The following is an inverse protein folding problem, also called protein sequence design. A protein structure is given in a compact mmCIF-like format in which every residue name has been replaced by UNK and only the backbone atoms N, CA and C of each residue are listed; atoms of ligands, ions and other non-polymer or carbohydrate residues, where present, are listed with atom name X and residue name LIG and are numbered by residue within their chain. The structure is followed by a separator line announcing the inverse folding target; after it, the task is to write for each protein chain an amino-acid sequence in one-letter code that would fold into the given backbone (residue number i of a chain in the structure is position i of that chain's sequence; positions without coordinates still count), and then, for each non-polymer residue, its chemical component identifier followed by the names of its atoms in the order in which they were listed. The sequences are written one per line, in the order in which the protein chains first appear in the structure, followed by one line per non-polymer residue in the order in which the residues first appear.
data_IF_315409022591
#
_entry.id   IF_315409022591
#
_cell.length_a   1.000
_cell.length_b   1.000
_cell.length_c   1.000
_cell.angle_alpha   90.00
_cell.angle_beta   90.00
_cell.angle_gamma   90.00
#
_symmetry.space_group_name_H-M   'P 1'
#
loop_
_entity.id
_entity.type
_entity.pdbx_description
1 polymer ?
#
# COMPACT_ATOMS: atom_id res chain seq x y z
N UNK A 1 -19.34 -7.41 -5.59
CA UNK A 1 -19.17 -6.62 -7.10
C UNK A 1 -17.82 -6.30 -6.96
N UNK A 2 -16.63 -6.94 -7.50
CA UNK A 2 -15.30 -6.39 -7.97
C UNK A 2 -15.61 -4.66 -8.53
N UNK A 3 -14.53 -3.97 -8.36
CA UNK A 3 -14.26 -2.56 -8.61
C UNK A 3 -13.47 -2.96 -10.19
N UNK A 4 -14.37 -2.42 -11.10
CA UNK A 4 -13.72 -2.27 -12.45
C UNK A 4 -12.16 -1.45 -13.05
N UNK A 5 -12.38 -0.10 -11.18
CA UNK A 5 -11.22 0.56 -11.50
C UNK A 5 -9.74 0.05 -11.25
N UNK A 6 -8.41 0.28 -11.82
CA UNK A 6 -7.56 -0.51 -11.74
C UNK A 6 -7.02 0.21 -10.19
N UNK A 7 -6.69 -0.73 -9.32
CA UNK A 7 -5.83 -0.62 -7.76
C UNK A 7 -4.62 0.04 -7.42
N UNK A 8 -4.50 0.92 -6.70
CA UNK A 8 -2.98 0.53 -6.27
C UNK A 8 -2.74 -0.19 -5.49
N UNK A 9 -1.47 -0.50 -5.11
CA UNK A 9 -1.10 -1.75 -4.12
C UNK A 9 -0.39 -0.73 -2.87
N UNK A 10 -0.55 -0.90 -1.81
CA UNK A 10 0.36 -0.51 -0.57
C UNK A 10 1.23 -1.41 0.10
N UNK A 11 2.62 -1.30 0.62
CA UNK A 11 3.11 -2.42 0.83
C UNK A 11 3.56 -1.72 2.04
N UNK A 12 3.53 -2.39 3.21
CA UNK A 12 4.07 -1.89 4.76
C UNK A 12 4.29 -3.29 5.43
N UNK A 13 4.49 -2.84 6.50
CA UNK A 13 5.48 -3.76 7.64
C UNK A 13 4.62 -3.96 8.37
N UNK A 14 3.66 -4.94 8.56
CA UNK A 14 2.82 -5.35 9.64
C UNK A 14 3.49 -6.26 10.69
N UNK A 15 4.81 -6.27 10.84
CA UNK A 15 5.54 -6.46 11.96
C UNK A 15 5.31 -5.17 13.21
N UNK A 16 5.51 -4.08 12.58
CA UNK A 16 5.04 -3.08 13.15
C UNK A 16 3.58 -2.16 13.78
N UNK A 17 3.45 -2.22 14.84
CA UNK A 17 2.30 -1.97 15.23
C UNK A 17 1.80 -0.34 14.73
N UNK A 18 2.35 0.73 14.45
CA UNK A 18 2.30 1.99 14.28
C UNK A 18 1.79 1.43 12.58
N UNK A 19 2.12 1.17 12.24
CA UNK A 19 2.02 0.82 10.34
C UNK A 19 0.58 0.10 10.28
N UNK A 20 0.42 -1.06 11.13
CA UNK A 20 -0.81 -2.00 11.03
C UNK A 20 -2.06 -0.66 11.50
N UNK A 21 -1.96 -0.18 12.45
CA UNK A 21 -2.68 0.77 12.97
C UNK A 21 -3.38 1.60 11.75
N UNK A 22 -2.17 2.34 11.10
CA UNK A 22 -2.21 2.85 9.78
C UNK A 22 -3.06 2.28 8.47
N UNK A 23 -2.42 1.16 8.85
CA UNK A 23 -2.94 0.24 7.06
C UNK A 23 -4.74 0.27 7.79
N UNK A 24 -5.04 -0.01 9.03
CA UNK A 24 -6.12 -0.51 9.36
C UNK A 24 -7.29 0.92 9.13
N UNK A 25 -7.22 1.57 9.31
CA UNK A 25 -7.10 3.01 9.44
C UNK A 25 -7.96 3.13 7.60
N UNK A 26 -6.85 2.98 6.52
CA UNK A 26 -7.20 3.15 5.41
C UNK A 26 -7.96 1.82 4.59
N UNK A 27 -7.81 0.85 4.95
CA UNK A 27 -9.00 -0.49 5.00
C UNK A 27 -10.28 0.30 5.47
N UNK A 28 -10.70 0.95 6.27
CA UNK A 28 -11.90 1.32 7.13
C UNK A 28 -12.50 2.26 6.01
N UNK A 29 -11.50 3.25 5.28
CA UNK A 29 -11.76 4.38 4.57
C UNK A 29 -12.11 3.92 3.16
N UNK A 30 -11.19 2.93 2.90
CA UNK A 30 -11.27 1.95 1.40
C UNK A 30 -12.76 1.71 1.03
N UNK A 31 -13.62 2.29 0.57
CA UNK A 31 -15.21 1.41 0.71
C UNK A 31 -15.13 1.14 -0.72
N UNK A 32 -14.80 1.67 -1.79
CA UNK A 32 -14.41 1.68 -2.98
C UNK A 32 -13.68 -0.01 -3.38
N UNK A 33 -12.90 -0.62 -2.55
CA UNK A 33 -11.80 -1.34 -2.92
C UNK A 33 -11.07 -0.85 -3.60
N UNK A 34 -10.39 0.53 -3.42
CA UNK A 34 -9.40 1.05 -4.50
C UNK A 34 -7.97 0.70 -4.09
N UNK A 35 -7.88 -0.16 -3.22
CA UNK A 35 -6.45 -0.50 -2.54
C UNK A 35 -6.24 -1.91 -2.34
N UNK A 36 -5.10 -2.47 -2.88
CA UNK A 36 -5.00 -3.68 -2.46
C UNK A 36 -3.86 -3.81 -1.06
N UNK A 37 -3.12 -4.34 -0.51
CA UNK A 37 -2.51 -4.20 0.68
C UNK A 37 -1.82 -5.24 0.75
N UNK A 38 -0.51 -5.28 1.14
CA UNK A 38 0.33 -6.28 1.29
C UNK A 38 1.40 -5.90 2.14
N UNK A 39 1.46 -7.12 3.08
CA UNK A 39 2.16 -7.02 4.29
C UNK A 39 3.78 -7.76 4.28
N UNK A 40 4.51 -7.14 3.47
CA UNK A 40 6.25 -6.86 3.14
C UNK A 40 6.60 -7.92 4.34
N UNK A 41 6.09 -7.97 5.82
CA UNK A 41 6.79 -8.63 6.80
C UNK A 41 6.28 -10.38 6.90
N UNK A 42 5.88 -10.58 6.12
CA UNK A 42 5.47 -12.07 6.06
C UNK A 42 6.33 -12.99 4.84
N UNK A 43 6.35 -14.04 5.28
CA UNK A 43 7.00 -15.12 4.34
C UNK A 43 7.00 -14.81 3.18
N UNK A 44 7.38 -15.00 2.44
CA UNK A 44 6.84 -15.05 0.67
C UNK A 44 6.16 -13.99 -0.12
N UNK A 45 6.18 -12.75 0.82
CA UNK A 45 5.72 -11.37 0.03
C UNK A 45 6.71 -11.30 -1.01
N UNK A 46 5.43 -10.75 -2.08
CA UNK A 46 7.08 -10.17 -2.68
C UNK A 46 6.76 -8.46 -2.71
N UNK A 47 8.03 -7.39 -3.09
CA UNK A 47 8.30 -6.65 -2.68
C UNK A 47 7.92 -5.62 -4.24
N UNK A 48 7.49 -4.27 -3.86
CA UNK A 48 7.30 -4.12 -5.47
C UNK A 48 9.10 -3.75 -6.34
N UNK A 49 8.48 -4.09 -7.65
CA UNK A 49 9.52 -4.54 -8.65
C UNK A 49 10.87 -3.34 -8.54
N UNK A 50 11.98 -3.40 -8.27
CA UNK A 50 12.84 -2.98 -8.52
C UNK A 50 13.13 -2.41 -6.40
N UNK A 51 12.42 -3.00 -5.81
CA UNK A 51 12.63 -2.17 -4.14
C UNK A 51 13.23 -3.76 -3.50
N UNK A 52 13.83 -3.79 -2.68
CA UNK A 52 14.48 -5.00 -2.31
C UNK A 52 13.42 -5.12 -0.61
N UNK A 53 13.43 -6.34 -0.40
CA UNK A 53 12.32 -6.43 0.76
C UNK A 53 12.95 -5.67 1.79
N UNK A 54 13.85 -5.57 2.34
CA UNK A 54 14.35 -4.85 3.21
C UNK A 54 14.12 -3.19 3.26
N UNK A 55 14.59 -2.74 1.87
CA UNK A 55 13.82 -1.51 1.53
C UNK A 55 12.41 -0.92 1.26
N UNK A 56 11.53 -2.33 1.37
CA UNK A 56 10.48 -1.92 1.47
C UNK A 56 9.89 -2.02 3.23
N UNK A 57 10.29 -2.83 3.84
CA UNK A 57 9.97 -2.86 5.41
C UNK A 57 10.47 -1.48 5.87
N UNK A 58 11.44 -0.75 5.57
CA UNK A 58 11.93 0.64 6.08
C UNK A 58 11.50 1.84 5.91
N UNK A 59 10.58 1.61 4.54
CA UNK A 59 9.76 3.15 4.10
C UNK A 59 8.19 2.20 3.36
N UNK A 60 7.45 2.95 4.15
CA UNK A 60 6.04 2.85 3.14
C UNK A 60 6.59 2.72 1.94
N UNK A 61 5.93 2.32 0.48
CA UNK A 61 5.49 2.05 -0.83
C UNK A 61 4.50 1.91 -1.40
N UNK A 62 3.98 2.50 -2.37
CA UNK A 62 2.76 1.90 -3.12
C UNK A 62 3.39 1.82 -4.94
N UNK A 63 2.52 1.21 -5.09
CA UNK A 63 2.41 0.73 -6.62
C UNK A 63 1.28 1.85 -7.33
N UNK A 64 1.44 2.56 -7.81
CA UNK A 64 0.22 3.49 -8.04
C UNK A 64 -0.51 2.62 -9.62
N UNK A 65 -1.48 2.44 -10.02
CA UNK A 65 -2.40 1.53 -11.27
C UNK A 65 -1.46 1.93 -12.33
N UNK A 66 -1.16 2.49 -12.84
CA UNK A 66 0.14 3.09 -13.70
C UNK A 66 1.43 1.82 -13.53
N UNK A 67 1.67 1.89 -12.75
CA UNK A 67 2.96 0.44 -12.26
C UNK A 67 4.14 1.59 -11.62
N UNK A 68 3.99 3.08 -11.54
CA UNK A 68 4.83 3.79 -11.07
C UNK A 68 4.72 3.36 -9.22
N UNK A 69 5.77 3.27 -9.08
CA UNK A 69 6.46 2.79 -7.67
C UNK A 69 6.50 4.45 -6.73
N UNK A 70 6.15 4.55 -5.51
CA UNK A 70 6.00 5.67 -4.66
C UNK A 70 6.70 5.53 -3.29
N UNK A 71 7.27 6.55 -3.36
CA UNK A 71 7.50 6.23 -1.32
C UNK A 71 7.34 6.99 -0.64
N UNK A 72 7.53 7.78 0.68
CA UNK A 72 7.51 8.48 1.32
C UNK A 72 6.31 9.34 1.25
N UNK A 73 6.14 11.08 0.74
CA UNK A 73 4.89 11.83 1.11
C UNK A 73 4.16 11.84 -0.76
N UNK A 74 5.26 11.14 -1.41
CA UNK A 74 4.42 10.85 -2.98
C UNK A 74 3.18 9.77 -2.48
N UNK A 75 3.72 8.59 -1.73
CA UNK A 75 3.01 7.18 -1.47
C UNK A 75 1.79 7.89 -0.75
N UNK A 76 2.06 8.75 0.31
CA UNK A 76 0.50 8.91 0.98
C UNK A 76 -0.24 9.82 0.01
N UNK A 77 0.09 10.62 -0.54
CA UNK A 77 -0.59 11.47 -1.23
C UNK A 77 -1.19 10.65 -2.68
N UNK A 78 -0.92 9.56 -3.20
CA UNK A 78 -1.20 8.42 -4.12
C UNK A 78 -2.56 7.62 -3.17
N UNK A 79 -2.19 7.45 -1.98
CA UNK A 79 -3.44 6.67 -1.13
C UNK A 79 -4.74 7.56 -0.66
N UNK A 80 -4.51 8.68 -0.61
CA UNK A 80 -5.34 9.58 0.09
C UNK A 80 -5.93 9.85 -1.35
N UNK A 81 -5.39 10.24 -2.98
CA UNK A 81 -6.51 10.24 -3.85
C UNK A 81 -7.57 8.86 -3.92
N UNK A 82 -7.26 8.05 -3.78
CA UNK A 82 -7.76 6.87 -3.84
C UNK A 82 -8.84 6.91 -2.69
N UNK A 83 -8.81 7.52 -1.91
CA UNK A 83 -10.09 7.10 -0.57
C UNK A 83 -10.80 7.98 -0.41
N UNK A 84 -12.34 7.40 -0.26
CA UNK A 84 -13.18 8.55 -0.50
C UNK A 84 -13.15 9.67 0.99
N UNK A 85 -13.74 10.84 0.55
CA UNK A 85 -13.65 12.21 1.28
C UNK A 85 -14.79 11.81 2.21
#
# INVERSE_FOLDING_TARGET
MESKLPKSTVYFDGSCSLCRAEIGYYRRKDQDHALCFVDISETGAVPPEGITQERAMVRFHVRASDGRVLSGAAAFVEVWTRLPR
#
